data_IF_365619256208
#
_entry.id   IF_365619256208
#
_cell.length_a   1.000
_cell.length_b   1.000
_cell.length_c   1.000
_cell.angle_alpha   90.00
_cell.angle_beta   90.00
_cell.angle_gamma   90.00
#
_symmetry.space_group_name_H-M   'P 1'
#
loop_
_entity.id
_entity.type
_entity.pdbx_description
1 polymer ?
#
# COMPACT_ATOMS: atom_id res chain seq x y z
N UNK A 1 11.25 47.49 6.65
CA UNK A 1 9.82 47.45 6.67
C UNK A 1 9.13 46.32 7.39
N UNK A 2 8.68 45.48 8.27
CA UNK A 2 9.21 44.51 9.03
C UNK A 2 7.66 43.24 8.76
N UNK A 3 7.96 42.79 7.93
CA UNK A 3 6.35 42.10 8.11
C UNK A 3 6.25 41.40 8.74
N UNK A 4 4.77 41.49 9.32
CA UNK A 4 4.40 40.60 11.08
C UNK A 4 4.20 39.77 10.20
N UNK A 5 4.78 38.12 10.91
CA UNK A 5 4.24 37.06 10.59
C UNK A 5 3.44 36.67 11.50
N UNK A 6 1.90 36.86 10.91
CA UNK A 6 0.88 36.33 11.34
C UNK A 6 1.25 35.00 12.31
N UNK A 7 1.31 34.87 13.59
CA UNK A 7 1.25 33.53 14.16
C UNK A 7 0.38 32.71 13.89
N UNK A 8 0.66 31.74 13.26
CA UNK A 8 -0.36 30.40 12.46
C UNK A 8 -0.50 29.88 14.04
N UNK A 9 -2.08 30.18 14.47
CA UNK A 9 -2.69 30.03 15.43
C UNK A 9 -3.64 28.33 15.51
N UNK A 10 -3.22 27.19 14.19
CA UNK A 10 -3.42 26.04 14.04
C UNK A 10 -1.64 25.36 15.05
N UNK A 11 -1.78 25.34 16.14
CA UNK A 11 -0.81 24.71 17.08
C UNK A 11 -2.14 23.65 17.79
N UNK A 12 -2.77 22.84 17.20
CA UNK A 12 -4.11 22.15 17.19
C UNK A 12 -3.97 20.39 16.57
N UNK A 13 -3.28 19.73 17.65
CA UNK A 13 -2.95 18.65 17.44
C UNK A 13 -2.02 17.68 16.22
N UNK A 14 -1.12 17.44 16.86
CA UNK A 14 -0.28 16.63 16.01
C UNK A 14 -1.28 15.38 15.22
N UNK A 15 -1.25 15.60 14.10
CA UNK A 15 -1.64 14.79 13.20
C UNK A 15 -1.43 13.79 12.62
N UNK A 16 -1.38 12.75 13.48
CA UNK A 16 -0.86 11.54 13.73
C UNK A 16 -1.38 10.40 12.68
N UNK A 17 -0.57 10.31 11.86
CA UNK A 17 -1.02 9.34 10.26
C UNK A 17 -0.82 8.15 11.15
N UNK A 18 -1.98 7.20 10.54
CA UNK A 18 -1.95 6.13 11.37
C UNK A 18 -1.93 5.16 9.56
N UNK A 19 -0.98 4.17 9.69
CA UNK A 19 -0.60 3.26 8.93
C UNK A 19 -2.40 2.66 9.23
N UNK A 20 -2.47 2.60 7.53
CA UNK A 20 -4.17 1.34 7.22
C UNK A 20 -3.97 -0.03 7.96
N UNK A 21 -3.11 -0.90 7.44
CA UNK A 21 -1.99 -2.01 7.83
C UNK A 21 -1.91 -1.94 9.48
N UNK A 22 -1.44 -0.79 10.28
CA UNK A 22 -1.32 -0.68 11.64
C UNK A 22 0.01 -1.46 12.20
N UNK A 23 0.68 -1.56 10.87
CA UNK A 23 2.33 -1.97 11.55
C UNK A 23 3.67 -0.44 10.93
N UNK A 24 2.73 0.29 10.62
CA UNK A 24 3.52 1.93 10.45
C UNK A 24 4.07 2.12 9.49
N UNK A 25 4.40 2.93 8.70
CA UNK A 25 5.17 3.63 7.60
C UNK A 25 6.20 3.13 7.44
N UNK A 26 7.25 2.60 6.76
CA UNK A 26 7.73 2.30 6.04
C UNK A 26 8.85 0.44 6.83
N UNK A 27 7.68 0.28 7.58
CA UNK A 27 7.93 -1.46 8.12
C UNK A 27 7.53 -2.17 6.98
N UNK A 28 8.92 -3.43 6.89
CA UNK A 28 8.88 -4.08 5.93
C UNK A 28 7.77 -5.18 6.63
N UNK A 29 6.66 -5.80 6.30
CA UNK A 29 5.68 -6.83 6.45
C UNK A 29 5.30 -7.78 5.54
N UNK A 30 4.59 -8.51 5.69
CA UNK A 30 4.08 -9.46 4.91
C UNK A 30 2.42 -9.44 4.93
N UNK A 31 1.92 -9.09 3.89
CA UNK A 31 0.38 -9.62 3.96
C UNK A 31 0.15 -10.35 3.07
N UNK A 32 -1.33 -10.95 3.29
CA UNK A 32 -1.88 -12.13 2.87
C UNK A 32 -3.10 -11.14 2.32
N UNK A 33 -3.89 -11.54 1.00
CA UNK A 33 -5.23 -10.91 0.67
C UNK A 33 -5.93 -11.43 -1.22
N UNK A 34 -6.60 -10.58 -1.14
CA UNK A 34 -7.41 -10.79 -3.06
C UNK A 34 -7.31 -9.47 -3.51
N UNK A 35 -6.85 -9.93 -4.53
CA UNK A 35 -7.15 -8.20 -5.56
C UNK A 35 -8.39 -8.22 -6.09
N UNK A 36 -9.02 -7.00 -5.39
CA UNK A 36 -10.06 -6.29 -5.67
C UNK A 36 -10.20 -5.52 -7.05
N UNK A 37 -11.06 -5.83 -8.41
CA UNK A 37 -11.35 -5.07 -9.61
C UNK A 37 -12.18 -3.63 -8.99
N UNK A 38 -12.02 -3.11 -10.18
CA UNK A 38 -11.84 -1.35 -10.15
C UNK A 38 -13.46 -1.04 -10.62
N UNK A 39 -13.55 -2.86 -11.59
CA UNK A 39 -15.43 -2.72 -11.31
C UNK A 39 -16.08 -2.91 -10.27
N UNK A 40 -15.71 -3.14 -8.92
CA UNK A 40 -16.21 -3.14 -8.21
C UNK A 40 -16.60 -1.58 -7.23
N UNK A 41 -15.97 -0.54 -7.77
CA UNK A 41 -15.49 0.71 -6.71
C UNK A 41 -16.02 1.81 -7.36
N UNK A 42 -16.65 1.26 -8.97
CA UNK A 42 -17.04 2.92 -9.83
C UNK A 42 -16.82 3.80 -9.58
N UNK A 43 -15.55 4.18 -8.96
CA UNK A 43 -15.15 5.57 -8.53
C UNK A 43 -14.09 6.02 -9.56
N UNK A 44 -14.08 7.25 -10.18
CA UNK A 44 -13.22 7.24 -10.92
C UNK A 44 -11.31 7.43 -10.60
N UNK A 45 -11.38 7.81 -9.51
CA UNK A 45 -10.38 7.76 -8.54
C UNK A 45 -9.47 6.44 -8.37
N UNK A 46 -10.03 5.11 -8.97
CA UNK A 46 -9.51 3.75 -8.62
C UNK A 46 -9.56 3.50 -10.03
N UNK A 47 -9.44 3.88 -11.02
CA UNK A 47 -8.85 3.54 -12.27
C UNK A 47 -7.58 3.08 -12.49
N UNK A 48 -7.61 2.37 -12.80
CA UNK A 48 -6.30 1.59 -13.39
C UNK A 48 -4.97 1.56 -11.89
N UNK A 49 -5.84 2.09 -10.59
CA UNK A 49 -5.16 1.45 -9.14
C UNK A 49 -5.70 -0.08 -9.27
N UNK A 50 -4.59 -0.67 -8.29
CA UNK A 50 -4.06 -1.84 -7.99
C UNK A 50 -4.53 -2.45 -6.68
N UNK A 51 -5.79 -2.24 -6.61
CA UNK A 51 -6.73 -2.62 -4.84
C UNK A 51 -6.55 -4.12 -4.46
N UNK A 52 -5.92 -4.05 -3.29
CA UNK A 52 -5.98 -5.48 -2.22
C UNK A 52 -6.75 -5.50 -1.39
N UNK A 53 -8.17 -6.57 -0.97
CA UNK A 53 -8.33 -6.58 0.24
C UNK A 53 -7.27 -7.23 1.42
N UNK A 54 -6.62 -6.81 2.36
CA UNK A 54 -5.62 -7.58 3.06
C UNK A 54 -6.71 -8.74 4.23
N UNK A 55 -6.03 -9.54 4.13
CA UNK A 55 -7.17 -10.56 5.66
C UNK A 55 -6.20 -10.56 6.43
N UNK A 56 -4.77 -10.56 6.05
CA UNK A 56 -3.80 -10.96 7.04
C UNK A 56 -2.51 -10.52 6.73
N UNK A 57 -1.70 -10.06 7.91
CA UNK A 57 -0.55 -9.21 8.07
C UNK A 57 0.77 -9.86 9.05
N UNK A 58 1.47 -10.38 8.55
CA UNK A 58 2.51 -11.64 8.87
C UNK A 58 1.25 -12.88 9.72
N UNK A 59 1.62 -13.39 10.44
CA UNK A 59 0.96 -14.29 11.09
C UNK A 59 -0.46 -14.03 11.80
N UNK A 60 -0.48 -12.40 11.85
CA UNK A 60 -2.12 -12.04 12.64
C UNK A 60 -2.87 -11.97 11.03
N UNK A 61 -4.24 -12.54 11.41
CA UNK A 61 -5.81 -12.28 10.82
C UNK A 61 -5.78 -11.37 11.50
N UNK A 62 -6.59 -10.37 10.29
CA UNK A 62 -7.15 -9.01 10.82
C UNK A 62 -8.99 -9.36 10.94
N UNK A 63 -9.04 -8.95 11.36
CA UNK A 63 -11.17 -9.09 12.02
C UNK A 63 -11.61 -8.37 10.42
N UNK A 64 -11.52 -7.20 10.04
CA UNK A 64 -11.79 -6.60 9.37
C UNK A 64 -11.03 -6.63 8.01
N UNK A 65 -11.22 -7.28 6.70
CA UNK A 65 -10.12 -6.67 5.47
C UNK A 65 -10.36 -5.69 5.08
N UNK A 66 -8.67 -5.01 5.44
CA UNK A 66 -8.36 -3.84 5.30
C UNK A 66 -8.09 -3.91 3.65
N UNK A 67 -8.80 -2.78 2.86
CA UNK A 67 -8.35 -2.31 1.71
C UNK A 67 -7.41 -1.03 1.28
N UNK A 68 -6.34 -1.29 0.70
CA UNK A 68 -4.96 -0.94 -0.13
C UNK A 68 -4.81 -0.81 -1.26
N UNK A 69 -3.81 0.17 -1.69
CA UNK A 69 -3.61 0.24 -3.00
C UNK A 69 -2.22 -0.42 -3.04
N UNK A 70 -2.01 -1.40 -4.06
CA UNK A 70 -0.61 -2.19 -4.06
C UNK A 70 0.48 -1.27 -5.68
N UNK A 71 1.31 -0.43 -4.86
CA UNK A 71 1.97 0.15 -5.76
C UNK A 71 3.62 -0.95 -5.86
N UNK A 72 4.08 -1.29 -7.48
CA UNK A 72 5.23 -1.95 -7.55
C UNK A 72 6.25 -1.12 -7.79
N UNK A 73 7.60 -1.47 -8.11
CA UNK A 73 8.83 -0.53 -8.41
C UNK A 73 8.38 -0.78 -10.03
N UNK A 74 8.64 0.32 -11.12
CA UNK A 74 8.56 0.19 -12.55
C UNK A 74 9.94 -0.79 -13.27
N UNK A 75 11.09 -0.78 -12.26
CA UNK A 75 12.25 -1.63 -12.58
C UNK A 75 11.90 -3.05 -12.01
N UNK A 76 10.48 -3.35 -11.13
CA UNK A 76 10.34 -5.06 -10.56
C UNK A 76 9.70 -5.35 -11.81
N UNK A 77 10.29 -6.55 -12.14
CA UNK A 77 9.77 -7.47 -13.07
C UNK A 77 8.36 -8.09 -12.53
N UNK A 78 7.96 -7.51 -12.02
CA UNK A 78 6.52 -7.91 -11.15
C UNK A 78 5.76 -8.06 -12.17
N UNK A 79 4.63 -9.30 -12.09
CA UNK A 79 3.34 -8.72 -12.66
C UNK A 79 2.18 -8.90 -11.51
N UNK A 80 1.69 -8.42 -11.34
CA UNK A 80 0.64 -8.85 -10.05
C UNK A 80 -0.12 -9.77 -10.99
N UNK A 81 -1.04 -11.12 -9.98
CA UNK A 81 -1.69 -11.92 -10.70
C UNK A 81 -3.15 -11.05 -11.27
N UNK A 82 -4.16 -11.65 -11.54
CA UNK A 82 -5.21 -11.54 -12.04
C UNK A 82 -6.06 -11.21 -10.97
N UNK A 83 -7.21 -10.32 -11.21
CA UNK A 83 -8.36 -9.89 -10.40
C UNK A 83 -8.90 -11.19 -9.59
N UNK A 84 -9.13 -10.91 -8.29
CA UNK A 84 -9.46 -12.25 -7.42
C UNK A 84 -8.62 -13.13 -7.03
N UNK A 85 -7.91 -13.20 -7.57
CA UNK A 85 -6.47 -14.11 -7.05
C UNK A 85 -5.97 -13.77 -5.42
N UNK A 86 -6.09 -14.66 -4.72
CA UNK A 86 -5.32 -14.52 -3.09
C UNK A 86 -3.81 -14.50 -3.43
N UNK A 87 -2.86 -13.14 -2.93
CA UNK A 87 -1.79 -13.52 -2.76
C UNK A 87 -0.95 -13.18 -1.51
N UNK A 88 0.29 -13.88 -1.16
CA UNK A 88 1.07 -13.11 -0.15
C UNK A 88 1.96 -12.75 -0.52
N UNK A 89 2.31 -11.41 -0.39
CA UNK A 89 3.51 -9.98 -0.44
C UNK A 89 3.96 -9.83 0.71
N UNK A 90 5.31 -10.03 0.43
CA UNK A 90 6.34 -8.68 0.87
C UNK A 90 6.56 -7.42 0.36
N UNK A 91 6.38 -6.16 1.13
CA UNK A 91 6.53 -5.09 1.26
C UNK A 91 6.48 -3.89 2.25
N UNK A 92 6.11 -2.80 1.94
CA UNK A 92 5.69 -1.87 2.84
C UNK A 92 5.01 -0.62 3.19
N UNK A 93 4.39 -0.35 3.69
CA UNK A 93 3.02 0.89 4.14
C UNK A 93 3.77 2.12 3.74
N UNK A 94 3.21 3.04 2.79
CA UNK A 94 4.19 4.43 2.54
C UNK A 94 2.62 4.92 2.32
N UNK A 95 2.93 6.35 2.21
CA UNK A 95 1.91 7.63 1.78
C UNK A 95 2.22 8.50 0.71
N UNK A 96 1.61 9.51 0.50
CA UNK A 96 1.83 10.79 -0.50
C UNK A 96 0.41 11.40 -0.11
N UNK A 97 0.41 12.90 -0.22
CA UNK A 97 -0.20 13.64 0.06
C UNK A 97 -0.34 13.75 -1.32
N UNK A 98 -2.24 13.93 -1.78
CA UNK A 98 -2.52 14.06 -2.95
C UNK A 98 -3.63 15.50 -2.72
N UNK A 99 -4.06 15.99 -3.90
CA UNK A 99 -5.12 17.06 -4.25
C UNK A 99 -4.31 18.36 -3.85
N UNK A 100 -5.00 19.62 -4.02
CA UNK A 100 -4.16 20.78 -3.84
C UNK A 100 -4.43 21.80 -2.12
N UNK A 101 -3.90 21.77 -1.52
CA UNK A 101 -4.62 22.80 -0.15
C UNK A 101 -5.49 23.85 -0.47
N UNK A 102 -6.32 24.17 -0.18
CA UNK A 102 -7.36 25.00 -0.48
C UNK A 102 -7.00 26.67 -0.36
N UNK A 103 -6.15 27.16 0.82
CA UNK A 103 -5.30 28.07 1.09
C UNK A 103 -4.47 28.69 -0.34
N UNK A 104 -3.92 27.47 -1.15
CA UNK A 104 -3.58 28.10 -2.53
C UNK A 104 -4.50 28.74 -3.46
N UNK A 105 -5.73 28.38 -3.60
CA UNK A 105 -6.50 28.82 -4.33
C UNK A 105 -6.79 30.36 -3.70
N UNK A 106 -6.13 30.92 -2.74
CA UNK A 106 -5.93 32.27 -2.35
C UNK A 106 -5.18 33.21 -3.60
N UNK A 107 -3.97 32.36 -3.95
CA UNK A 107 -3.02 32.87 -5.06
C UNK A 107 -3.36 32.79 -6.65
N UNK A 108 -3.74 31.66 -6.41
CA UNK A 108 -4.19 31.37 -7.74
C UNK A 108 -5.65 30.78 -8.39
N UNK A 109 -5.87 31.14 -9.47
CA UNK A 109 -7.33 30.56 -10.18
C UNK A 109 -7.67 28.86 -9.51
N UNK A 110 -8.98 28.77 -9.19
CA UNK A 110 -9.80 27.58 -8.85
C UNK A 110 -9.74 27.00 -9.84
N UNK A 111 -9.36 25.99 -9.56
CA UNK A 111 -9.50 24.29 -10.45
C UNK A 111 -10.27 23.40 -9.82
N UNK A 112 -11.23 22.48 -10.54
CA UNK A 112 -11.61 21.16 -10.16
C UNK A 112 -10.44 20.24 -9.88
N UNK A 113 -10.14 20.50 -8.54
CA UNK A 113 -8.96 19.49 -7.91
C UNK A 113 -9.96 18.35 -6.63
N UNK A 114 -9.28 17.09 -6.60
CA UNK A 114 -9.24 16.59 -5.69
C UNK A 114 -9.29 17.29 -4.02
N UNK A 115 -9.83 16.98 -3.10
CA UNK A 115 -9.07 17.63 -1.84
C UNK A 115 -8.27 17.18 -1.11
N UNK A 116 -7.37 17.80 -0.66
CA UNK A 116 -6.05 17.47 0.08
C UNK A 116 -6.12 16.87 1.14
N UNK A 117 -5.71 15.52 1.02
CA UNK A 117 -5.31 14.88 1.53
C UNK A 117 -4.20 13.60 1.90
N UNK A 118 -3.95 12.60 3.07
CA UNK A 118 -2.85 11.94 3.09
C UNK A 118 -3.59 10.47 2.52
N UNK A 119 -3.04 10.05 1.69
CA UNK A 119 -3.53 8.58 0.87
C UNK A 119 -2.36 7.75 1.71
N UNK A 120 -2.41 6.20 1.97
CA UNK A 120 -1.55 5.21 1.68
C UNK A 120 -1.60 4.24 0.81
N UNK A 121 -0.58 3.77 0.44
CA UNK A 121 -0.48 2.90 -0.09
C UNK A 121 0.83 1.81 -0.21
N UNK A 122 0.66 0.42 -0.18
CA UNK A 122 1.86 -0.64 -0.20
C UNK A 122 2.77 -0.42 -1.40
N UNK A 123 3.78 -0.05 -1.00
CA UNK A 123 5.15 -0.42 -1.45
C UNK A 123 5.47 -2.28 -1.33
N UNK A 124 5.05 -2.41 -2.97
CA UNK A 124 5.57 -4.67 -3.46
C UNK A 124 6.95 -4.23 -4.01
N UNK A 125 7.75 -5.15 -2.71
CA UNK A 125 9.24 -5.49 -3.00
C UNK A 125 8.91 -7.15 -3.39
N UNK A 126 8.35 -8.08 -2.98
CA UNK A 126 8.76 -9.84 -3.69
C UNK A 126 6.82 -10.36 -3.25
N UNK A 127 7.01 -11.17 -4.30
CA UNK A 127 5.83 -12.25 -3.98
C UNK A 127 6.74 -13.48 -2.97
N UNK A 128 5.69 -13.17 -2.10
CA UNK A 128 5.58 -14.92 -1.39
C UNK A 128 4.79 -16.00 -2.26
N UNK A 129 5.67 -16.79 -2.84
CA UNK A 129 4.65 -18.31 -3.17
C UNK A 129 3.94 -18.62 -1.93
N UNK A 130 2.88 -19.07 -2.21
CA UNK A 130 2.09 -20.14 -1.75
C UNK A 130 3.11 -21.22 -1.02
N UNK A 131 3.33 -21.12 0.05
CA UNK A 131 4.37 -22.71 0.58
C UNK A 131 3.86 -23.64 -0.34
N UNK A 132 4.00 -24.51 -1.43
CA UNK A 132 3.36 -25.65 -0.89
C UNK A 132 4.41 -26.35 -0.60
N UNK A 133 4.25 -27.35 0.60
CA UNK A 133 4.90 -28.40 1.84
C UNK A 133 5.50 -29.33 0.48
N UNK A 134 5.48 -29.36 -0.75
CA UNK A 134 6.13 -30.40 -1.18
C UNK A 134 7.30 -30.03 -2.15
N UNK A 135 8.01 -29.38 -0.86
CA UNK A 135 10.24 -29.70 -1.00
C UNK A 135 10.56 -30.43 0.32
N UNK A 136 9.71 -31.63 0.38
CA UNK A 136 10.48 -32.55 1.08
C UNK A 136 11.03 -33.80 0.44
N UNK A 137 11.93 -34.33 0.36
CA UNK A 137 12.76 -35.25 0.03
C UNK A 137 12.85 -35.35 -1.79
N UNK A 138 14.71 -34.95 -1.97
CA UNK A 138 15.04 -35.68 -2.90
C UNK A 138 16.23 -35.19 -3.25
N UNK A 139 17.24 -34.97 -2.44
CA UNK A 139 18.34 -35.50 -2.64
C UNK A 139 19.21 -35.72 -1.04
N UNK A 140 19.41 -36.84 -1.24
CA UNK A 140 21.00 -37.12 -1.54
C UNK A 140 21.09 -38.53 -2.12
N UNK A 141 20.47 -39.66 -3.45
CA UNK A 141 21.38 -40.65 -3.67
C UNK A 141 22.41 -41.12 -3.57
N UNK A 142 22.07 -41.85 -3.09
CA UNK A 142 23.87 -42.85 -3.14
C UNK A 142 24.74 -42.31 -3.84
N UNK A 143 25.92 -42.25 -3.33
CA UNK A 143 27.35 -42.68 -4.34
C UNK A 143 27.89 -43.72 -3.41
N UNK A 144 27.89 -45.06 -3.81
CA UNK A 144 29.02 -45.77 -3.13
C UNK A 144 29.91 -45.95 -4.27
N UNK A 145 31.08 -46.21 -3.95
CA UNK A 145 32.86 -46.55 -4.43
C UNK A 145 32.98 -47.18 -5.50
N UNK A 146 33.76 -46.92 -6.55
CA UNK A 146 34.46 -48.04 -7.55
C UNK A 146 35.84 -47.94 -7.15
#
# INVERSE_FOLDING_TARGET
>A
MAVPMAQSKDAGKALTLKSVLGAGFGEIIEIEGKMIDDSDTRTRAHLGKKLMSVTTIGDKELENPVMIELQAFSFSKFKFPEHGATMRIRGYETGTFVGIPQRAFEDIPQVATTDYHFESHFQVIALLAKNNPEQTDAAEHEIAPN
#
